data_IF_033039281850
#
_entry.id   IF_033039281850
#
_cell.length_a   1.000
_cell.length_b   1.000
_cell.length_c   1.000
_cell.angle_alpha   90.00
_cell.angle_beta   90.00
_cell.angle_gamma   90.00
#
_symmetry.space_group_name_H-M   'P 1'
#
loop_
_entity.id
_entity.type
_entity.pdbx_description
1 polymer ?
#
# COMPACT_ATOMS: atom_id res chain seq x y z
N UNK A 1 76.12 -7.79 23.16
CA UNK A 1 75.02 -8.05 24.09
C UNK A 1 74.39 -6.69 24.20
N UNK A 2 73.32 -6.37 23.50
CA UNK A 2 72.98 -4.99 23.52
C UNK A 2 71.71 -5.19 24.65
N UNK A 3 71.73 -3.91 25.88
CA UNK A 3 71.07 -4.47 26.57
C UNK A 3 70.01 -3.33 26.43
N UNK A 4 68.62 -4.33 26.61
CA UNK A 4 67.46 -3.59 26.34
C UNK A 4 67.27 -2.49 27.46
N UNK A 5 67.03 -1.35 27.23
CA UNK A 5 66.36 -0.41 27.91
C UNK A 5 65.05 -0.68 28.66
N UNK A 6 64.79 -1.26 29.70
CA UNK A 6 63.38 -1.45 30.16
C UNK A 6 63.23 -0.25 30.78
N UNK A 7 62.70 0.91 30.06
CA UNK A 7 61.41 2.18 29.82
C UNK A 7 60.87 2.00 31.23
N UNK A 8 61.18 2.16 32.56
CA UNK A 8 60.30 2.22 33.46
C UNK A 8 59.05 3.05 33.33
N UNK A 9 58.00 1.92 32.91
CA UNK A 9 56.62 2.61 32.57
C UNK A 9 55.73 3.11 33.79
N UNK A 10 55.59 4.41 34.05
CA UNK A 10 54.67 4.77 34.81
C UNK A 10 53.04 4.20 34.88
N UNK A 11 52.76 3.68 35.57
CA UNK A 11 51.45 2.94 35.70
C UNK A 11 50.55 3.43 35.43
N UNK A 12 50.79 4.73 36.33
CA UNK A 12 49.48 5.64 36.66
C UNK A 12 49.20 6.39 35.60
N UNK A 13 50.15 7.08 34.96
CA UNK A 13 50.14 7.93 34.01
C UNK A 13 49.02 7.41 32.76
N UNK A 14 49.99 6.11 32.29
CA UNK A 14 49.57 5.03 31.35
C UNK A 14 48.07 4.63 31.73
N UNK A 15 47.16 4.53 32.86
CA UNK A 15 45.87 4.55 33.21
C UNK A 15 45.40 5.63 33.48
N UNK A 16 45.87 6.62 33.23
CA UNK A 16 44.94 7.90 32.93
C UNK A 16 44.73 8.05 31.76
N UNK A 17 45.68 7.96 31.11
CA UNK A 17 45.58 7.77 29.56
C UNK A 17 45.07 6.89 28.61
N UNK A 18 45.17 6.30 29.08
CA UNK A 18 44.01 4.79 28.31
C UNK A 18 42.55 5.37 28.96
N UNK A 19 42.24 5.57 29.79
CA UNK A 19 40.87 5.69 30.36
C UNK A 19 40.61 7.44 29.90
N UNK A 20 41.14 8.43 29.56
CA UNK A 20 41.06 9.22 28.50
C UNK A 20 40.96 9.14 27.23
N UNK A 21 41.69 8.29 26.66
CA UNK A 21 41.74 7.93 25.29
C UNK A 21 40.32 7.26 24.85
N UNK A 22 40.30 6.06 26.14
CA UNK A 22 38.83 5.68 25.93
C UNK A 22 37.26 6.06 25.74
N UNK A 23 37.75 6.58 26.63
CA UNK A 23 36.43 8.15 27.11
C UNK A 23 35.85 8.92 25.83
N UNK A 24 37.32 9.29 25.39
CA UNK A 24 37.33 10.13 24.05
C UNK A 24 36.75 9.49 22.73
N UNK A 25 36.98 8.22 22.40
CA UNK A 25 36.48 6.97 21.57
C UNK A 25 35.42 6.52 21.78
N UNK A 26 34.83 6.71 22.81
CA UNK A 26 33.81 6.40 23.55
C UNK A 26 32.42 7.83 22.91
N UNK A 27 33.07 8.44 23.30
CA UNK A 27 32.31 9.90 23.07
C UNK A 27 32.00 10.09 21.90
N UNK A 28 33.57 9.76 21.09
CA UNK A 28 33.29 9.98 19.45
C UNK A 28 32.50 8.81 18.52
N UNK A 29 32.70 7.79 19.06
CA UNK A 29 31.89 7.07 18.91
C UNK A 29 30.10 7.14 18.70
N UNK A 30 29.79 7.42 19.98
CA UNK A 30 28.30 7.58 20.43
C UNK A 30 27.87 9.27 19.38
N UNK A 31 28.66 9.83 19.37
CA UNK A 31 28.52 11.06 18.69
C UNK A 31 28.19 10.90 17.24
N UNK A 32 29.01 9.76 16.29
CA UNK A 32 29.02 9.27 15.07
C UNK A 32 27.64 8.26 15.06
N UNK A 33 27.22 7.60 15.97
CA UNK A 33 26.32 5.98 16.04
C UNK A 33 25.31 6.89 15.97
N UNK A 34 24.82 7.49 17.17
CA UNK A 34 23.27 8.67 16.92
C UNK A 34 22.70 8.67 16.01
N UNK A 35 23.26 9.82 15.50
CA UNK A 35 22.67 10.33 14.14
C UNK A 35 22.80 9.74 13.19
N UNK A 36 23.61 8.40 12.84
CA UNK A 36 23.28 7.47 11.95
C UNK A 36 22.30 6.25 12.39
N UNK A 37 22.36 6.27 13.47
CA UNK A 37 20.94 4.89 13.83
C UNK A 37 19.88 6.04 13.58
N UNK A 38 19.71 7.11 14.09
CA UNK A 38 18.34 8.17 14.28
C UNK A 38 18.44 9.03 12.57
N UNK A 39 19.07 8.13 11.64
CA UNK A 39 18.49 8.47 10.31
C UNK A 39 17.69 7.53 9.40
N UNK A 40 17.46 6.26 10.10
CA UNK A 40 16.77 5.13 9.73
C UNK A 40 15.76 5.37 10.11
N UNK A 41 15.30 6.40 11.09
CA UNK A 41 13.85 6.67 11.71
C UNK A 41 13.21 7.29 10.25
N UNK A 42 11.94 6.95 10.41
CA UNK A 42 10.88 7.60 9.36
C UNK A 42 11.30 8.95 9.46
N UNK A 43 11.24 9.89 8.12
CA UNK A 43 10.99 11.52 8.05
C UNK A 43 9.75 12.05 8.29
N UNK A 44 9.89 13.52 8.82
CA UNK A 44 7.92 13.69 9.20
C UNK A 44 7.61 13.68 7.39
N UNK A 45 8.58 13.37 6.65
CA UNK A 45 7.37 13.61 5.16
C UNK A 45 6.82 12.10 4.80
N UNK A 46 7.89 11.20 5.24
CA UNK A 46 7.32 9.98 4.97
C UNK A 46 6.32 9.20 5.75
N UNK A 47 5.93 9.99 7.06
CA UNK A 47 4.85 10.18 8.80
C UNK A 47 4.08 10.31 7.18
N UNK A 48 3.96 11.73 6.44
CA UNK A 48 2.79 12.60 6.60
C UNK A 48 2.45 11.85 5.09
N UNK A 49 3.25 11.37 4.81
CA UNK A 49 2.95 9.75 3.28
C UNK A 49 1.71 8.82 3.81
N UNK A 50 2.21 8.17 4.80
CA UNK A 50 1.70 7.15 5.60
C UNK A 50 0.45 7.36 6.27
N UNK A 51 0.15 8.67 6.63
CA UNK A 51 -1.10 9.71 6.74
C UNK A 51 -2.40 9.49 6.33
N UNK A 52 -3.28 8.78 6.91
CA UNK A 52 -4.69 8.97 6.55
C UNK A 52 -5.43 9.72 5.54
N UNK A 53 -6.06 9.67 4.68
CA UNK A 53 -6.56 10.62 3.57
C UNK A 53 -7.87 10.85 3.35
N UNK A 54 -9.04 12.03 3.93
CA UNK A 54 -10.12 12.25 3.85
C UNK A 54 -10.44 12.31 2.74
N UNK A 55 -11.95 11.59 1.97
CA UNK A 55 -12.40 11.55 0.69
C UNK A 55 -14.04 12.17 0.73
N UNK A 56 -13.87 13.26 0.08
CA UNK A 56 -15.59 13.51 -0.11
C UNK A 56 -16.21 13.11 -1.30
N UNK A 57 -16.91 12.38 -0.86
CA UNK A 57 -17.61 11.38 -1.97
C UNK A 57 -19.37 11.98 -2.28
N UNK A 58 -19.67 13.39 -2.01
CA UNK A 58 -20.85 13.43 -2.03
C UNK A 58 -21.61 13.63 -3.28
N UNK A 59 -19.73 14.55 -4.32
CA UNK A 59 -20.17 15.08 -5.79
C UNK A 59 -19.79 13.54 -6.53
N UNK A 60 -19.60 12.53 -6.52
CA UNK A 60 -19.33 11.41 -6.97
C UNK A 60 -20.39 10.98 -7.48
N UNK A 61 -20.71 10.74 -8.97
CA UNK A 61 -22.30 10.22 -9.82
C UNK A 61 -22.00 9.22 -9.27
N UNK A 62 -22.97 8.41 -9.60
CA UNK A 62 -23.03 6.81 -10.38
C UNK A 62 -22.30 6.57 -11.50
N UNK A 63 -21.27 5.02 -11.22
CA UNK A 63 -20.47 5.23 -12.16
C UNK A 63 -19.02 6.45 -12.65
N UNK A 64 -18.94 6.95 -11.57
CA UNK A 64 -17.98 7.85 -11.53
C UNK A 64 -16.70 7.29 -10.34
N UNK A 65 -15.65 7.47 -11.21
CA UNK A 65 -14.32 7.27 -10.36
C UNK A 65 -13.64 8.61 -10.26
N UNK A 66 -13.07 8.44 -8.83
CA UNK A 66 -12.12 10.07 -8.50
C UNK A 66 -10.93 9.02 -7.80
N UNK A 67 -9.86 9.55 -8.43
CA UNK A 67 -8.19 9.00 -7.75
C UNK A 67 -7.69 10.07 -6.63
N UNK A 68 -7.55 9.34 -5.36
CA UNK A 68 -6.82 10.39 -4.43
C UNK A 68 -5.32 9.35 -4.24
N UNK A 69 -4.21 10.13 -3.21
CA UNK A 69 -2.90 9.40 -3.62
C UNK A 69 -3.29 9.45 -2.05
N UNK A 70 -2.29 8.00 -1.78
CA UNK A 70 -2.57 7.20 -0.19
C UNK A 70 -0.80 6.56 -0.45
N UNK A 71 -0.28 6.59 0.49
CA UNK A 71 1.56 6.23 0.63
C UNK A 71 2.23 6.28 -0.82
N UNK A 72 1.97 7.61 -1.51
CA UNK A 72 2.52 7.42 -2.84
C UNK A 72 1.68 6.20 -3.73
N UNK A 73 0.49 5.91 -3.89
CA UNK A 73 0.04 5.00 -4.44
C UNK A 73 -0.85 5.92 -4.82
N UNK A 74 -1.44 5.55 -6.29
CA UNK A 74 -3.27 5.92 -6.36
C UNK A 74 -4.48 5.07 -5.92
N UNK A 75 -5.15 5.53 -5.22
CA UNK A 75 -6.25 5.23 -4.37
C UNK A 75 -7.64 5.50 -5.46
N UNK A 76 -8.39 4.71 -5.86
CA UNK A 76 -9.54 4.82 -6.95
C UNK A 76 -10.74 4.68 -6.07
N UNK A 77 -11.73 5.78 -5.86
CA UNK A 77 -13.22 5.78 -4.90
C UNK A 77 -14.34 5.65 -6.19
N UNK A 78 -14.77 4.29 -6.64
CA UNK A 78 -15.60 4.63 -7.45
C UNK A 78 -17.25 4.53 -6.94
N UNK A 79 -18.06 5.11 -7.40
CA UNK A 79 -19.29 4.70 -7.18
C UNK A 79 -20.08 4.16 -7.94
N UNK A 80 -20.31 2.66 -7.64
CA UNK A 80 -21.06 1.55 -8.79
C UNK A 80 -22.37 2.13 -8.90
N UNK A 81 -22.90 1.76 -10.89
CA UNK A 81 -23.94 1.53 -11.37
C UNK A 81 -24.50 0.18 -10.58
N UNK A 82 -25.94 0.32 -10.67
CA UNK A 82 -26.34 -0.98 -10.84
C UNK A 82 -25.94 -2.16 -11.64
N UNK A 83 -25.89 -1.93 -12.92
CA UNK A 83 -25.24 -2.58 -13.71
C UNK A 83 -23.88 -3.05 -13.59
N UNK A 84 -23.39 -2.23 -13.07
CA UNK A 84 -21.71 -2.42 -12.78
C UNK A 84 -21.78 -3.73 -11.49
N UNK A 85 -23.00 -3.47 -10.07
CA UNK A 85 -23.11 -4.71 -9.43
C UNK A 85 -23.41 -6.03 -9.59
N UNK A 86 -24.55 -5.92 -10.76
CA UNK A 86 -25.18 -7.12 -11.24
C UNK A 86 -24.01 -8.05 -12.22
N UNK A 87 -22.80 -7.57 -13.02
CA UNK A 87 -21.88 -7.91 -13.51
C UNK A 87 -20.80 -8.83 -12.86
N UNK A 88 -21.01 -8.23 -11.45
CA UNK A 88 -20.09 -9.19 -10.66
C UNK A 88 -20.64 -10.64 -10.81
N UNK A 89 -22.03 -11.16 -10.74
CA UNK A 89 -22.69 -11.91 -10.44
C UNK A 89 -22.11 -12.84 -11.67
N UNK A 90 -22.37 -12.72 -12.90
CA UNK A 90 -22.71 -12.81 -14.43
C UNK A 90 -20.81 -13.57 -14.88
N UNK A 91 -19.78 -12.41 -13.94
CA UNK A 91 -17.97 -12.76 -14.30
C UNK A 91 -17.73 -13.77 -13.44
N UNK A 92 -18.67 -14.41 -11.96
CA UNK A 92 -17.93 -14.89 -11.51
C UNK A 92 -16.79 -15.77 -11.70
N UNK A 93 -18.09 -16.73 -12.28
CA UNK A 93 -17.35 -18.30 -12.76
C UNK A 93 -15.78 -17.97 -13.76
N UNK A 94 -15.52 -17.04 -13.83
CA UNK A 94 -14.59 -16.21 -14.97
C UNK A 94 -13.13 -16.21 -14.07
N UNK A 95 -13.53 -15.77 -12.67
CA UNK A 95 -12.48 -15.11 -11.71
C UNK A 95 -11.59 -16.17 -11.51
N UNK A 96 -9.94 -15.69 -10.76
CA UNK A 96 -9.37 -17.00 -10.33
C UNK A 96 -9.49 -16.94 -8.89
N UNK A 97 -9.88 -15.95 -7.92
CA UNK A 97 -10.69 -15.82 -7.07
C UNK A 97 -11.48 -15.33 -6.42
N UNK A 98 -12.43 -15.37 -7.02
CA UNK A 98 -13.33 -15.02 -6.82
C UNK A 98 -14.42 -14.52 -5.19
N UNK A 99 -13.91 -15.58 -4.57
CA UNK A 99 -14.17 -15.16 -2.91
C UNK A 99 -12.90 -14.16 -2.06
N UNK A 100 -11.77 -13.86 -3.02
CA UNK A 100 -10.41 -13.11 -2.32
C UNK A 100 -10.50 -13.56 -1.37
N UNK A 101 -9.97 -15.10 -0.91
CA UNK A 101 -9.24 -16.10 -0.39
C UNK A 101 -7.78 -15.62 -0.07
N UNK A 102 -7.21 -15.42 -0.72
CA UNK A 102 -5.56 -14.95 -1.47
C UNK A 102 -4.76 -13.67 -0.94
N UNK A 103 -6.04 -12.50 -1.48
CA UNK A 103 -6.27 -11.71 -1.96
C UNK A 103 -6.38 -10.63 -0.93
N UNK A 104 -5.25 -9.54 -0.58
CA UNK A 104 -5.14 -8.25 0.48
C UNK A 104 -6.27 -7.35 0.58
N UNK A 105 -6.69 -7.76 1.15
CA UNK A 105 -8.26 -6.77 1.50
C UNK A 105 -8.56 -6.92 3.23
N UNK A 106 -9.30 -5.86 3.89
CA UNK A 106 -9.74 -5.32 5.09
C UNK A 106 -11.16 -6.55 5.27
N UNK A 107 -11.15 -7.33 6.70
CA UNK A 107 -12.12 -8.27 6.80
C UNK A 107 -13.62 -8.21 6.19
N UNK A 108 -13.86 -6.36 6.48
CA UNK A 108 -15.17 -5.94 5.92
C UNK A 108 -15.21 -6.13 4.68
N UNK A 109 -14.52 -6.11 3.92
CA UNK A 109 -14.09 -5.89 2.48
C UNK A 109 -14.13 -7.48 2.12
N UNK A 110 -14.50 -8.11 2.81
CA UNK A 110 -13.93 -10.00 2.04
C UNK A 110 -15.60 -10.64 1.67
N UNK A 111 -16.01 -10.07 0.61
CA UNK A 111 -16.57 -10.26 0.54
C UNK A 111 -17.08 -10.20 -1.15
N UNK A 112 -17.91 -10.27 -2.18
CA UNK A 112 -18.61 -10.45 -3.36
C UNK A 112 -18.57 -8.76 -4.36
N UNK A 113 -18.46 -7.88 -3.15
CA UNK A 113 -18.31 -6.46 -4.05
C UNK A 113 -16.88 -6.05 -3.39
N UNK A 114 -15.95 -6.69 -2.54
CA UNK A 114 -14.84 -6.49 -1.79
C UNK A 114 -15.07 -4.76 -1.51
N UNK A 115 -15.66 -4.44 -0.56
CA UNK A 115 -16.10 -3.32 -0.11
C UNK A 115 -17.08 -3.15 1.28
N UNK A 116 -16.91 -2.27 2.17
CA UNK A 116 -17.63 -1.85 2.97
C UNK A 116 -19.48 -1.72 2.56
N UNK A 117 -19.47 -1.36 1.45
CA UNK A 117 -20.59 -0.99 0.90
C UNK A 117 -20.64 -1.78 -0.64
N UNK A 118 -22.22 -2.19 -0.99
CA UNK A 118 -22.01 -2.61 -2.40
C UNK A 118 -21.66 -1.30 -3.24
N UNK A 119 -22.35 -0.17 -3.27
CA UNK A 119 -22.16 1.12 -4.08
C UNK A 119 -20.68 2.27 -3.89
N UNK A 120 -20.29 1.95 -3.11
CA UNK A 120 -18.98 2.56 -3.00
C UNK A 120 -17.35 1.45 -2.73
N UNK A 121 -16.87 1.21 -4.18
CA UNK A 121 -15.18 0.88 -4.11
C UNK A 121 -14.01 1.66 -4.14
N UNK A 122 -13.29 0.89 -2.96
CA UNK A 122 -12.08 1.67 -2.54
C UNK A 122 -10.77 0.68 -3.28
N UNK A 123 -10.38 1.09 -3.89
CA UNK A 123 -9.53 0.18 -4.51
C UNK A 123 -7.64 0.62 -4.87
N UNK A 124 -6.89 0.28 -4.36
CA UNK A 124 -5.71 0.66 -4.97
C UNK A 124 -5.29 0.43 -6.76
N UNK A 125 -5.32 1.29 -7.23
CA UNK A 125 -5.00 1.37 -8.33
C UNK A 125 -3.65 0.92 -9.26
N UNK A 126 -3.21 -0.09 -8.56
CA UNK A 126 -1.74 -0.61 -9.07
C UNK A 126 -2.17 -1.92 -9.01
N UNK A 127 -1.42 -2.61 -10.45
CA UNK A 127 -1.73 -4.12 -10.95
C UNK A 127 -0.84 -5.29 -10.43
N UNK A 128 -1.48 -6.08 -9.39
CA UNK A 128 -0.92 -6.85 -8.81
C UNK A 128 0.53 -7.54 -9.57
N UNK A 129 0.13 -7.42 -10.98
CA UNK A 129 1.59 -8.52 -11.60
C UNK A 129 2.75 -7.53 -11.38
N UNK A 130 2.85 -6.69 -12.15
CA UNK A 130 4.37 -5.75 -12.08
C UNK A 130 4.21 -4.01 -11.54
N UNK A 131 3.05 -3.58 -10.83
CA UNK A 131 3.06 -2.05 -10.68
C UNK A 131 2.22 -1.62 -11.74
N UNK A 132 1.75 -1.81 -12.81
CA UNK A 132 1.18 -0.88 -13.81
C UNK A 132 0.12 -0.26 -13.15
N UNK A 133 -0.48 1.01 -13.85
CA UNK A 133 -2.00 1.45 -13.00
C UNK A 133 -3.10 1.02 -14.23
N UNK A 134 -4.15 -0.05 -14.01
CA UNK A 134 -5.26 -0.24 -15.21
C UNK A 134 -5.65 0.74 -15.43
N UNK A 135 -6.53 1.24 -16.26
CA UNK A 135 -7.91 1.54 -16.98
C UNK A 135 -9.07 1.07 -16.55
N UNK A 136 -10.02 1.91 -16.49
CA UNK A 136 -11.53 1.64 -16.33
C UNK A 136 -11.75 1.78 -17.86
N UNK A 137 -12.57 0.16 -18.27
CA UNK A 137 -13.25 -0.13 -19.14
C UNK A 137 -14.05 -0.43 -19.13
N UNK A 138 -15.54 0.15 -19.50
CA UNK A 138 -17.06 -0.01 -19.76
C UNK A 138 -17.34 -1.16 -19.90
N UNK A 139 -18.62 -1.27 -20.07
CA UNK A 139 -19.09 -2.58 -20.56
C UNK A 139 -19.31 -2.41 -22.20
N UNK A 140 -19.02 -1.32 -22.57
CA UNK A 140 -19.95 -1.35 -24.19
C UNK A 140 -17.99 -1.30 -25.17
N UNK A 141 -17.32 -1.66 -24.16
CA UNK A 141 -15.52 -1.65 -24.95
C UNK A 141 -15.53 -3.27 -25.49
N UNK A 142 -16.79 -4.05 -25.70
CA UNK A 142 -16.35 -5.02 -26.32
C UNK A 142 -15.46 -5.30 -27.34
N UNK A 143 -15.22 -4.41 -28.32
CA UNK A 143 -14.79 -4.58 -29.46
C UNK A 143 -13.43 -4.35 -29.20
N UNK A 144 -12.54 -3.79 -28.30
CA UNK A 144 -11.61 -3.82 -27.40
C UNK A 144 -11.15 -5.08 -26.76
N UNK A 145 -11.83 -5.48 -25.62
CA UNK A 145 -11.82 -6.54 -24.74
C UNK A 145 -12.51 -7.71 -24.91
N UNK A 146 -13.02 -7.77 -25.99
CA UNK A 146 -13.86 -8.92 -26.37
C UNK A 146 -14.96 -9.41 -26.47
N UNK A 147 -16.12 -9.83 -27.03
CA UNK A 147 -17.39 -9.79 -26.84
C UNK A 147 -18.11 -10.28 -25.08
N UNK A 148 -17.26 -11.06 -24.56
CA UNK A 148 -17.69 -11.45 -23.31
C UNK A 148 -17.52 -10.41 -22.13
N UNK A 149 -17.08 -9.13 -22.46
CA UNK A 149 -16.75 -8.69 -21.84
C UNK A 149 -17.80 -7.52 -21.04
N UNK A 150 -17.97 -7.36 -19.72
CA UNK A 150 -18.93 -6.81 -18.98
C UNK A 150 -18.43 -5.57 -18.13
N UNK A 151 -17.25 -5.27 -18.76
CA UNK A 151 -16.98 -3.72 -18.01
C UNK A 151 -15.64 -4.04 -16.62
N UNK A 152 -14.98 -3.31 -16.17
CA UNK A 152 -14.09 -3.64 -15.23
C UNK A 152 -12.92 -2.66 -15.72
N UNK A 153 -12.05 -3.47 -14.94
CA UNK A 153 -10.37 -2.74 -15.00
C UNK A 153 -9.31 -3.68 -16.06
N UNK A 154 -8.90 -2.74 -17.07
CA UNK A 154 -7.71 -3.50 -17.78
C UNK A 154 -6.12 -2.73 -17.59
N UNK A 155 -5.16 -3.61 -17.36
CA UNK A 155 -3.85 -3.44 -17.85
C UNK A 155 -3.29 -3.00 -18.64
N UNK A 156 -3.19 -2.11 -19.29
CA UNK A 156 -2.57 -2.11 -20.93
C UNK A 156 -0.98 -2.88 -20.65
N UNK A 157 -0.39 -2.75 -19.97
CA UNK A 157 1.34 -3.01 -19.72
C UNK A 157 1.54 -4.59 -19.97
N UNK A 158 0.45 -5.61 -19.65
CA UNK A 158 0.26 -6.93 -20.03
C UNK A 158 -0.66 -7.42 -20.21
N UNK A 159 -2.19 -6.96 -20.08
CA UNK A 159 -3.06 -7.33 -20.33
C UNK A 159 -4.31 -8.10 -19.82
N UNK A 160 -3.11 -7.69 -18.28
CA UNK A 160 -4.20 -8.21 -16.73
C UNK A 160 -5.67 -7.40 -16.85
N UNK A 161 -7.20 -8.59 -17.17
CA UNK A 161 -8.28 -8.34 -16.54
C UNK A 161 -8.63 -8.09 -14.87
N UNK A 162 -9.78 -6.93 -15.02
CA UNK A 162 -10.37 -6.86 -13.50
C UNK A 162 -11.71 -6.81 -13.60
N UNK A 163 -12.75 -7.08 -12.61
CA UNK A 163 -14.04 -7.07 -12.55
C UNK A 163 -13.98 -5.63 -12.42
N UNK A 164 -15.47 -5.08 -11.63
CA UNK A 164 -15.88 -3.63 -10.83
C UNK A 164 -15.72 -4.07 -9.56
N UNK A 165 -15.15 -5.04 -9.02
CA UNK A 165 -14.65 -5.10 -7.60
C UNK A 165 -13.13 -5.59 -7.18
N UNK A 166 -12.93 -5.52 -8.52
CA UNK A 166 -10.78 -5.20 -8.49
C UNK A 166 -10.63 -7.08 -8.91
N UNK A 167 -11.21 -7.87 -8.62
CA UNK A 167 -11.00 -9.48 -8.59
C UNK A 167 -10.88 -9.55 -10.11
N UNK A 168 -9.44 -10.66 -10.15
CA UNK A 168 -8.61 -11.05 -11.39
C UNK A 168 -9.20 -12.00 -11.93
N UNK A 169 -9.63 -12.00 -13.45
CA UNK A 169 -10.08 -13.01 -15.03
C UNK A 169 -8.94 -13.78 -14.58
N UNK A 170 -9.45 -15.35 -14.76
CA UNK A 170 -8.78 -16.20 -15.14
C UNK A 170 -7.59 -16.07 -16.27
N UNK A 171 -6.70 -16.45 -16.57
CA UNK A 171 -5.58 -16.38 -17.44
C UNK A 171 -4.90 -15.03 -17.77
N UNK A 172 -5.08 -13.84 -16.97
CA UNK A 172 -4.56 -12.41 -16.57
C UNK A 172 -3.21 -12.85 -16.15
N UNK A 173 -2.13 -12.14 -16.49
CA UNK A 173 -0.78 -12.55 -15.55
C UNK A 173 -0.67 -11.55 -14.34
N UNK A 174 -1.52 -10.75 -13.79
CA UNK A 174 -1.35 -10.58 -12.42
C UNK A 174 -2.30 -11.88 -11.74
N UNK A 175 -1.21 -11.98 -10.60
CA UNK A 175 -2.06 -13.53 -9.85
C UNK A 175 -2.89 -13.17 -8.51
N UNK A 176 -2.78 -11.78 -8.26
CA UNK A 176 -3.89 -11.38 -7.27
C UNK A 176 -5.17 -10.63 -7.65
N UNK A 177 -6.58 -10.55 -7.00
CA UNK A 177 -7.02 -9.23 -6.71
C UNK A 177 -6.40 -7.90 -6.60
N UNK A 178 -6.79 -6.78 -7.26
CA UNK A 178 -6.80 -5.89 -6.96
C UNK A 178 -6.81 -5.33 -5.22
N UNK A 179 -5.77 -4.96 -4.32
CA UNK A 179 -6.13 -4.65 -2.78
C UNK A 179 -6.84 -3.66 -2.48
N UNK A 180 -7.52 -4.34 -1.60
CA UNK A 180 -8.68 -2.99 -0.79
C UNK A 180 -8.03 -2.09 0.36
N UNK A 181 -7.26 -1.17 0.33
CA UNK A 181 -6.91 -0.59 1.44
C UNK A 181 -7.45 -0.32 2.37
N UNK A 182 -6.94 -0.35 3.78
CA UNK A 182 -7.80 0.00 4.96
C UNK A 182 -8.64 1.47 4.64
N UNK A 183 -9.94 1.28 5.03
CA UNK A 183 -10.86 2.51 4.76
C UNK A 183 -12.17 2.38 5.89
N UNK A 184 -12.30 3.75 6.26
CA UNK A 184 -13.87 3.81 6.70
C UNK A 184 -14.52 4.68 6.66
N UNK A 185 -16.08 4.46 6.48
CA UNK A 185 -17.37 4.79 5.72
C UNK A 185 -17.68 6.10 6.91
N UNK A 186 -17.38 7.39 6.98
CA UNK A 186 -17.93 7.98 8.15
C UNK A 186 -18.92 9.10 8.02
N UNK A 187 -19.41 8.58 6.99
CA UNK A 187 -20.81 9.45 6.46
C UNK A 187 -20.86 8.89 4.79
N UNK A 188 -22.09 8.99 4.63
CA UNK A 188 -22.83 9.04 3.44
C UNK A 188 -21.81 9.91 2.06
N UNK A 189 -21.09 11.12 2.59
CA UNK A 189 -20.19 12.04 1.96
C UNK A 189 -19.00 12.06 2.66
N UNK A 190 -18.71 10.87 3.12
CA UNK A 190 -16.88 11.35 3.58
C UNK A 190 -16.53 9.78 3.67
N UNK A 191 -15.67 9.69 3.06
CA UNK A 191 -14.58 8.15 3.31
C UNK A 191 -13.49 8.72 3.77
N UNK A 192 -12.82 7.92 5.21
CA UNK A 192 -11.06 8.01 5.41
C UNK A 192 -10.20 6.64 4.85
N UNK A 193 -9.65 7.25 4.39
CA UNK A 193 -8.38 6.00 3.30
C UNK A 193 -7.22 5.76 4.06
N UNK A 194 -6.93 4.63 4.57
CA UNK A 194 -5.54 4.69 5.36
C UNK A 194 -5.80 4.38 6.56
N UNK A 195 -7.04 4.93 7.57
CA UNK A 195 -7.43 3.82 8.22
C UNK A 195 -8.93 2.71 8.86
N UNK A 196 -8.58 1.75 9.59
CA UNK A 196 -9.99 1.31 10.03
C UNK A 196 -10.12 1.24 11.50
N UNK A 197 -11.13 0.49 11.74
CA UNK A 197 -11.26 -0.01 13.28
C UNK A 197 -10.05 -0.19 14.05
N UNK A 198 -9.45 -1.55 13.09
CA UNK A 198 -7.82 -1.74 14.07
C UNK A 198 -6.84 -1.03 14.33
N UNK A 199 -7.03 0.45 13.16
CA UNK A 199 -5.60 0.97 13.19
C UNK A 199 -5.68 2.38 13.68
N UNK A 200 -7.17 2.64 13.78
CA UNK A 200 -7.70 3.72 15.07
C UNK A 200 -6.79 3.46 16.95
N UNK A 201 -6.22 2.26 17.15
CA UNK A 201 -5.68 2.09 18.08
C UNK A 201 -4.31 1.85 18.04
N UNK A 202 -3.24 1.67 17.00
CA UNK A 202 -1.81 1.75 17.28
C UNK A 202 -0.76 2.72 17.13
#
# INVERSE_FOLDING_TARGET
MTAIVQDDVDEKRRRVLLIATTAAGAALGGATAVPFLASWLPSARALAAGAPVTVDVSRIEAGQQITVEWRGKPVWVLRRTKEMLESLKAVEPRLSDPQSKASEQPKYAQNEYRSASPELLVLVGVCTHLGCSPQEKPADAKAEMGADWLGGFYCPCHGSKFDFAGRVFKGSPAPLNLVVPPYTVVSETKVVVGEDEKTKGA
#
